data_IF_901032384731
#
_entry.id   IF_901032384731
#
_cell.length_a   1.000
_cell.length_b   1.000
_cell.length_c   1.000
_cell.angle_alpha   90.00
_cell.angle_beta   90.00
_cell.angle_gamma   90.00
#
_symmetry.space_group_name_H-M   'P 1'
#
loop_
_entity.id
_entity.type
_entity.pdbx_description
1 polymer ?
#
# COMPACT_ATOMS: atom_id res chain seq x y z
N UNK A 1 -10.48 1.20 -8.10
CA UNK A 1 -9.95 2.29 -7.47
C UNK A 1 -10.50 3.35 -7.46
N UNK A 2 -10.41 4.20 -8.34
CA UNK A 2 -11.02 5.99 -8.62
C UNK A 2 -12.32 6.08 -7.72
N UNK A 3 -13.21 5.10 -7.63
CA UNK A 3 -14.65 5.13 -6.98
C UNK A 3 -14.11 4.68 -5.80
N UNK A 4 -13.90 4.31 -5.44
CA UNK A 4 -13.32 3.78 -3.85
C UNK A 4 -12.36 4.89 -3.15
N UNK A 5 -11.92 5.71 -4.21
CA UNK A 5 -10.59 7.20 -3.60
C UNK A 5 -11.70 7.83 -3.22
N UNK A 6 -12.68 8.31 -4.07
CA UNK A 6 -13.58 9.54 -4.41
C UNK A 6 -14.95 9.13 -3.08
N UNK A 7 -14.94 8.12 -3.25
CA UNK A 7 -16.77 7.72 -2.02
C UNK A 7 -15.82 8.03 -1.10
N UNK A 8 -14.30 7.49 -0.50
CA UNK A 8 -13.93 7.31 0.64
C UNK A 8 -13.78 8.90 1.30
N UNK A 9 -13.32 9.56 0.15
CA UNK A 9 -12.92 11.45 0.35
C UNK A 9 -14.26 11.81 0.39
N UNK A 10 -15.36 11.65 -0.32
CA UNK A 10 -16.58 12.17 -0.03
C UNK A 10 -17.49 12.15 1.15
N UNK A 11 -17.75 10.38 1.42
CA UNK A 11 -17.88 10.28 2.88
C UNK A 11 -17.17 10.86 3.97
N UNK A 12 -16.09 11.13 3.86
CA UNK A 12 -15.25 11.67 5.19
C UNK A 12 -15.62 13.34 5.54
N UNK A 13 -15.78 13.74 4.19
CA UNK A 13 -15.94 15.33 4.01
C UNK A 13 -17.63 15.46 4.28
N UNK A 14 -18.81 14.12 3.61
CA UNK A 14 -19.61 14.40 4.37
C UNK A 14 -20.71 13.73 5.66
N UNK A 15 -19.79 14.17 6.35
CA UNK A 15 -19.76 13.77 8.43
C UNK A 15 -20.12 12.32 8.15
N UNK A 16 -19.99 11.33 7.60
CA UNK A 16 -20.57 10.08 7.44
C UNK A 16 -19.48 9.28 8.42
N UNK A 17 -20.36 8.59 9.40
CA UNK A 17 -19.06 7.26 10.31
C UNK A 17 -19.05 6.58 9.32
N UNK A 18 -18.22 6.42 8.73
CA UNK A 18 -17.33 6.13 7.34
C UNK A 18 -15.43 6.14 7.96
N UNK A 19 -15.06 4.48 8.27
CA UNK A 19 -13.99 4.57 8.78
C UNK A 19 -12.96 4.13 7.51
N UNK A 20 -11.75 5.71 6.96
CA UNK A 20 -11.18 5.65 5.84
C UNK A 20 -10.13 4.63 6.09
N UNK A 21 -10.25 3.43 6.83
CA UNK A 21 -8.67 2.47 7.35
C UNK A 21 -8.83 1.46 6.27
N UNK A 22 -10.08 1.46 6.00
CA UNK A 22 -10.00 -0.35 5.26
C UNK A 22 -10.09 0.28 3.64
N UNK A 23 -10.39 1.53 2.88
CA UNK A 23 -10.40 2.11 1.79
C UNK A 23 -8.80 1.72 1.47
N UNK A 24 -8.13 2.33 2.57
CA UNK A 24 -6.91 3.02 2.41
C UNK A 24 -5.72 1.32 1.72
N UNK A 25 -6.41 0.16 2.75
CA UNK A 25 -5.63 -1.14 2.25
C UNK A 25 -5.54 -1.67 1.17
N UNK A 26 -6.75 -1.75 0.25
CA UNK A 26 -7.35 -1.88 -1.03
C UNK A 26 -6.44 -1.20 -1.70
N UNK A 27 -6.37 0.28 -1.36
CA UNK A 27 -5.77 0.79 -2.38
C UNK A 27 -4.22 0.71 -2.71
N UNK A 28 -3.69 0.47 -1.22
CA UNK A 28 -2.21 0.56 -1.69
C UNK A 28 -1.73 -1.16 -1.99
N UNK A 29 -2.76 -1.84 -2.00
CA UNK A 29 -2.69 -3.05 -2.76
C UNK A 29 -2.80 -3.76 -3.98
N UNK A 30 -3.67 -2.57 -4.76
CA UNK A 30 -3.78 -2.32 -6.25
C UNK A 30 -2.82 -1.48 -6.78
N UNK A 31 -2.12 -0.75 -5.97
CA UNK A 31 -1.35 0.27 -6.53
C UNK A 31 0.29 -0.43 -6.72
N UNK A 32 0.60 -1.57 -5.63
CA UNK A 32 1.21 -2.29 -5.55
C UNK A 32 1.47 -3.41 -6.79
N UNK A 33 -0.09 -3.77 -7.40
CA UNK A 33 -0.34 -4.88 -7.71
C UNK A 33 -0.36 -4.13 -9.65
N UNK A 34 -0.62 -2.94 -9.20
CA UNK A 34 0.14 -2.21 -10.77
C UNK A 34 0.69 -2.05 -11.09
N UNK A 35 1.86 -1.89 -10.09
CA UNK A 35 3.63 -1.26 -9.93
C UNK A 35 4.09 -2.82 -10.25
N UNK A 36 3.36 -4.00 -9.89
CA UNK A 36 3.94 -5.38 -10.23
C UNK A 36 4.15 -5.71 -11.52
N UNK A 37 2.86 -5.88 -11.85
CA UNK A 37 2.34 -5.87 -13.45
C UNK A 37 3.25 -5.34 -14.78
N UNK A 38 4.18 -4.18 -14.11
CA UNK A 38 5.07 -3.52 -15.24
C UNK A 38 4.18 -2.50 -15.54
N UNK A 39 3.16 -1.47 -14.95
CA UNK A 39 2.12 -0.92 -15.46
C UNK A 39 0.94 -0.80 -16.14
N UNK A 40 0.01 -0.43 -16.77
CA UNK A 40 -1.07 -0.53 -17.11
C UNK A 40 -1.13 -1.31 -18.20
N UNK A 41 -1.58 -2.00 -18.69
CA UNK A 41 -1.64 -3.09 -19.76
C UNK A 41 -3.04 -2.24 -20.62
N UNK A 42 -3.72 -1.28 -19.81
CA UNK A 42 -4.55 -0.65 -20.34
C UNK A 42 -4.44 0.76 -21.29
N UNK A 43 -3.38 1.04 -20.45
CA UNK A 43 -2.59 2.47 -21.02
C UNK A 43 -1.40 2.18 -22.23
N UNK A 44 -1.01 0.68 -22.42
CA UNK A 44 0.38 0.96 -23.07
C UNK A 44 1.70 1.39 -22.55
N UNK A 45 1.75 1.73 -21.65
CA UNK A 45 2.89 2.01 -20.84
C UNK A 45 3.32 0.78 -19.87
N UNK A 46 3.86 -0.19 -20.70
CA UNK A 46 4.55 -0.86 -20.46
C UNK A 46 6.13 -0.87 -20.29
N UNK A 47 6.42 -0.33 -18.84
CA UNK A 47 7.82 -0.09 -18.44
C UNK A 47 8.46 -1.36 -18.57
N UNK A 48 9.77 -1.86 -19.80
CA UNK A 48 10.25 -3.03 -19.62
C UNK A 48 11.52 -3.48 -19.11
N UNK A 49 11.56 -2.17 -17.97
CA UNK A 49 12.30 -2.54 -16.69
C UNK A 49 11.56 -3.07 -15.90
N UNK A 50 10.59 -3.02 -15.47
CA UNK A 50 9.78 -3.57 -14.68
C UNK A 50 8.99 -5.00 -14.65
N UNK A 51 8.94 -5.32 -16.42
CA UNK A 51 8.40 -6.76 -16.69
C UNK A 51 9.05 -7.84 -15.69
N UNK A 52 10.38 -7.88 -15.09
CA UNK A 52 10.83 -8.84 -14.47
C UNK A 52 10.44 -9.29 -13.39
N UNK A 53 9.03 -8.98 -12.46
CA UNK A 53 8.09 -9.94 -11.68
C UNK A 53 6.89 -10.66 -12.31
N UNK A 54 7.46 -11.63 -13.52
CA UNK A 54 6.40 -12.28 -13.98
C UNK A 54 5.91 -13.43 -12.49
N UNK A 55 6.49 -13.71 -11.95
CA UNK A 55 5.80 -14.74 -11.14
C UNK A 55 5.72 -14.56 -9.76
N UNK A 56 4.16 -15.48 -9.78
CA UNK A 56 3.20 -15.41 -9.00
C UNK A 56 3.24 -15.15 -7.81
N UNK A 57 4.12 -15.74 -7.45
CA UNK A 57 4.95 -15.57 -5.90
C UNK A 57 5.52 -14.06 -5.37
N UNK A 58 6.60 -13.46 -6.51
CA UNK A 58 6.93 -12.22 -6.05
C UNK A 58 5.43 -10.83 -6.41
N UNK A 59 4.52 -11.32 -7.20
CA UNK A 59 3.47 -10.45 -7.18
C UNK A 59 2.69 -10.58 -6.04
N UNK A 60 2.65 -11.72 -5.32
CA UNK A 60 1.48 -11.76 -3.93
C UNK A 60 2.80 -10.81 -2.87
N UNK A 61 4.07 -11.33 -2.86
CA UNK A 61 4.87 -10.53 -1.87
C UNK A 61 4.55 -8.65 -2.07
N UNK A 62 4.76 -8.39 -3.07
CA UNK A 62 4.50 -6.96 -3.72
C UNK A 62 3.33 -6.35 -3.52
N UNK A 63 2.29 -7.38 -3.73
CA UNK A 63 0.84 -6.93 -3.19
C UNK A 63 0.22 -6.94 -1.83
N UNK A 64 1.22 -7.70 -0.67
CA UNK A 64 1.49 -7.63 0.43
C UNK A 64 2.14 -6.58 1.04
N UNK A 65 2.84 -6.09 0.80
CA UNK A 65 3.54 -4.76 0.66
C UNK A 65 3.09 -4.04 0.65
N UNK A 66 2.02 -3.72 -0.61
CA UNK A 66 1.33 -2.53 -0.71
C UNK A 66 -0.13 -2.53 -0.05
N UNK A 67 -0.29 -3.61 0.71
CA UNK A 67 -1.24 -3.77 1.81
C UNK A 67 -0.77 -2.99 2.89
N UNK A 68 0.03 -3.63 3.05
CA UNK A 68 0.76 -3.40 4.97
C UNK A 68 1.32 -1.47 4.85
N UNK A 69 1.61 -1.23 3.30
CA UNK A 69 1.87 -0.10 3.46
C UNK A 69 0.23 1.04 3.64
N UNK A 70 -0.29 0.16 2.92
CA UNK A 70 -1.64 1.04 3.16
C UNK A 70 -2.22 0.93 4.52
N UNK A 71 -2.27 -0.30 5.39
CA UNK A 71 -2.47 -0.28 6.93
C UNK A 71 -1.69 0.87 7.82
N UNK A 72 -0.33 1.10 7.31
CA UNK A 72 0.84 1.86 7.97
C UNK A 72 0.73 3.08 7.98
N UNK A 73 0.17 3.44 6.51
CA UNK A 73 -0.20 4.90 6.16
C UNK A 73 -1.71 5.65 7.15
N UNK A 74 -2.31 4.68 6.64
CA UNK A 74 -3.88 4.58 7.87
C UNK A 74 -4.06 4.40 8.95
N UNK A 75 -3.08 3.44 9.45
CA UNK A 75 -3.14 4.03 11.19
C UNK A 75 -1.86 5.29 11.48
N UNK A 76 -1.08 5.15 10.98
CA UNK A 76 0.38 5.97 11.07
C UNK A 76 1.44 4.62 12.14
N UNK A 77 0.94 3.94 11.94
CA UNK A 77 1.64 2.65 12.69
C UNK A 77 2.62 1.35 11.58
N UNK A 78 3.84 1.55 11.78
CA UNK A 78 4.64 0.61 10.29
C UNK A 78 4.53 -0.84 10.97
N UNK A 79 5.05 -0.86 12.38
CA UNK A 79 5.21 -1.89 13.11
C UNK A 79 3.57 -2.79 12.74
N UNK A 80 2.93 -2.14 13.13
CA UNK A 80 1.70 -2.69 12.95
C UNK A 80 1.14 -2.90 11.48
N UNK A 81 1.25 -2.44 10.18
CA UNK A 81 1.14 -2.70 8.90
C UNK A 81 2.07 -4.01 8.35
N UNK A 82 3.39 -3.87 9.29
CA UNK A 82 4.18 -5.29 8.76
C UNK A 82 3.61 -6.34 9.49
N UNK A 83 3.13 -6.28 10.82
CA UNK A 83 2.50 -7.72 11.78
C UNK A 83 0.75 -8.04 11.01
N UNK A 84 0.88 -7.15 10.56
CA UNK A 84 -1.07 -7.13 9.53
C UNK A 84 -0.39 -8.04 8.33
N UNK A 85 0.17 -7.82 7.71
CA UNK A 85 1.22 -8.17 6.45
C UNK A 85 1.61 -9.83 6.94
N UNK A 86 2.27 -9.91 8.13
CA UNK A 86 2.83 -11.47 8.29
C UNK A 86 1.29 -12.17 8.81
N UNK A 87 0.32 -11.16 9.32
CA UNK A 87 -0.73 -12.56 9.71
C UNK A 87 -1.48 -12.80 8.26
N UNK A 88 -1.72 -11.88 7.60
CA UNK A 88 -2.27 -11.73 6.18
C UNK A 88 -1.56 -12.82 5.23
N UNK A 89 -0.43 -12.55 5.21
CA UNK A 89 0.30 -13.48 3.74
C UNK A 89 1.28 -14.29 4.11
N UNK A 90 1.92 -14.37 5.45
CA UNK A 90 3.36 -15.12 5.83
C UNK A 90 2.22 -16.54 6.30
N UNK A 91 1.77 -17.45 5.66
CA UNK A 91 1.13 -18.94 6.07
C UNK A 91 2.87 -19.89 6.90
N UNK A 92 4.01 -19.24 6.86
CA UNK A 92 5.45 -19.54 7.08
C UNK A 92 6.42 -18.51 7.53
N UNK A 93 6.86 -17.76 8.47
CA UNK A 93 7.73 -16.70 8.64
C UNK A 93 8.89 -16.91 7.68
N UNK A 94 8.75 -16.13 6.80
CA UNK A 94 9.83 -15.33 5.93
C UNK A 94 10.50 -14.44 5.95
N UNK A 95 12.09 -14.03 6.45
CA UNK A 95 12.68 -13.26 6.80
C UNK A 95 13.01 -12.17 5.94
N UNK A 96 13.00 -12.74 4.87
CA UNK A 96 12.97 -11.70 2.97
C UNK A 96 11.50 -10.98 2.77
N UNK A 97 10.54 -11.38 3.46
CA UNK A 97 9.39 -10.56 3.25
C UNK A 97 9.29 -9.81 4.06
N UNK A 98 9.43 -9.86 5.98
CA UNK A 98 9.75 -9.12 6.89
C UNK A 98 10.86 -7.95 6.38
N UNK A 99 11.47 -8.01 6.15
CA UNK A 99 12.38 -6.68 5.58
C UNK A 99 11.94 -5.92 4.66
N UNK A 100 11.17 -6.38 3.45
CA UNK A 100 10.79 -5.91 2.63
C UNK A 100 8.88 -4.77 2.90
N UNK A 101 8.36 -5.59 3.67
CA UNK A 101 7.86 -4.85 4.26
C UNK A 101 7.82 -4.23 5.34
N UNK A 102 9.18 -3.72 6.14
CA UNK A 102 9.23 -3.25 7.07
C UNK A 102 9.79 -2.01 6.58
N UNK A 103 10.37 -2.24 5.42
CA UNK A 103 11.18 -1.00 4.69
C UNK A 103 10.38 0.07 4.22
N UNK A 104 9.49 -0.97 3.27
CA UNK A 104 8.26 -0.20 2.53
C UNK A 104 7.52 0.91 3.69
N UNK A 105 7.29 0.10 4.89
CA UNK A 105 6.24 0.88 5.87
C UNK A 105 6.88 1.44 6.47
N UNK A 106 8.28 1.46 6.58
CA UNK A 106 8.97 2.69 7.47
C UNK A 106 9.00 3.56 6.73
N UNK A 107 9.62 3.75 5.37
CA UNK A 107 9.13 4.58 4.47
C UNK A 107 8.27 5.61 4.00
N UNK A 108 6.97 4.66 3.66
CA UNK A 108 5.42 5.13 3.78
C UNK A 108 5.36 6.63 4.63
N UNK A 109 5.97 5.42 6.02
CA UNK A 109 5.83 6.69 7.42
C UNK A 109 6.22 7.84 7.13
N UNK A 110 7.49 7.67 7.21
CA UNK A 110 8.06 8.93 6.85
C UNK A 110 8.04 9.82 6.01
N UNK A 111 7.89 9.17 5.00
CA UNK A 111 6.62 10.36 3.76
C UNK A 111 5.59 10.86 3.99
N UNK A 112 4.71 10.18 5.04
CA UNK A 112 3.44 10.69 5.07
C UNK A 112 3.92 11.61 6.35
N UNK A 113 4.18 11.54 7.08
CA UNK A 113 4.69 12.18 8.71
C UNK A 113 5.53 13.36 7.88
N UNK A 114 6.58 13.66 7.03
CA UNK A 114 6.88 14.79 6.75
C UNK A 114 6.25 15.57 5.30
N UNK A 115 4.94 14.88 4.80
CA UNK A 115 4.34 15.63 4.54
C UNK A 115 3.29 16.27 4.93
N UNK A 116 2.92 15.56 6.43
CA UNK A 116 2.00 16.26 7.28
C UNK A 116 2.75 17.25 7.89
N UNK A 117 3.84 17.24 7.95
CA UNK A 117 4.75 18.37 8.93
C UNK A 117 4.76 19.57 7.61
N UNK A 118 4.82 19.44 7.06
CA UNK A 118 4.97 20.41 5.47
C UNK A 118 4.13 21.09 5.39
N UNK A 119 2.58 20.15 5.28
CA UNK A 119 1.40 21.09 5.66
C UNK A 119 0.91 21.95 6.79
N UNK A 120 1.45 21.64 7.86
CA UNK A 120 1.40 22.58 9.03
C UNK A 120 2.19 23.46 9.01
N UNK A 121 3.25 23.61 8.60
CA UNK A 121 3.96 24.79 9.01
C UNK A 121 4.10 25.54 7.71
N UNK A 122 3.12 25.77 6.75
CA UNK A 122 3.13 26.01 5.44
C UNK A 122 1.57 27.03 5.65
#
# INVERSE_FOLDING_TARGET
LFVKIFGSILGVSGGFVIGKEGPMVHTGACIANFLGQGGSQKYGLTWSWLRYFKNDRDRRDLVTCGAAAGVAAAFRAPVGGVLFALEEAASWWRSALLWRTFFTTAVVAMVLRGFIQYCWTG
#
